data_IF_665977009779
#
_entry.id   IF_665977009779
#
_cell.length_a   1.000
_cell.length_b   1.000
_cell.length_c   1.000
_cell.angle_alpha   90.00
_cell.angle_beta   90.00
_cell.angle_gamma   90.00
#
_symmetry.space_group_name_H-M   'P 1'
#
loop_
_entity.id
_entity.type
_entity.pdbx_description
1 polymer ?
#
# COMPACT_ATOMS: atom_id res chain seq x y z
N UNK A 1 12.59 13.27 0.38
CA UNK A 1 13.71 14.78 0.29
C UNK A 1 14.15 14.31 1.92
N UNK A 2 13.58 14.35 2.57
CA UNK A 2 14.13 14.78 4.74
C UNK A 2 14.19 13.50 4.98
N UNK A 3 13.73 12.18 4.56
CA UNK A 3 14.39 10.55 4.90
C UNK A 3 15.64 10.59 3.96
N UNK A 4 15.82 10.68 2.79
CA UNK A 4 17.16 10.74 1.85
C UNK A 4 17.89 11.67 2.68
N UNK A 5 17.69 12.62 2.46
CA UNK A 5 18.78 13.51 3.60
C UNK A 5 19.45 13.24 4.59
N UNK A 6 18.06 12.92 6.18
CA UNK A 6 18.76 12.51 7.03
C UNK A 6 19.23 11.35 6.75
N UNK A 7 19.40 10.11 6.24
CA UNK A 7 19.86 8.74 6.13
C UNK A 7 21.11 8.97 5.45
N UNK A 8 21.39 9.96 4.67
CA UNK A 8 22.84 9.92 4.25
C UNK A 8 24.20 10.73 5.40
N UNK A 9 22.92 11.81 6.03
CA UNK A 9 23.64 12.22 7.35
C UNK A 9 23.93 11.54 8.25
N UNK A 10 23.27 10.63 8.56
CA UNK A 10 23.48 9.02 9.58
C UNK A 10 24.20 8.24 9.06
N UNK A 11 25.32 8.17 7.83
CA UNK A 11 25.64 7.04 7.63
C UNK A 11 25.23 6.02 6.81
N UNK A 12 23.49 6.03 6.80
CA UNK A 12 22.52 4.63 6.22
C UNK A 12 22.70 4.74 4.64
N UNK A 13 23.22 5.86 4.00
CA UNK A 13 22.96 5.52 2.53
C UNK A 13 24.47 6.59 2.01
N UNK A 14 24.80 5.96 0.55
CA UNK A 14 26.70 6.59 0.39
C UNK A 14 25.50 7.33 -0.95
N UNK A 15 25.86 8.61 -1.08
CA UNK A 15 24.90 9.43 -2.32
C UNK A 15 25.98 8.75 -3.53
N UNK A 16 26.90 8.46 -3.40
CA UNK A 16 27.72 7.94 -4.69
C UNK A 16 27.15 6.53 -5.18
N UNK A 17 26.67 5.88 -4.52
CA UNK A 17 26.25 4.61 -4.59
C UNK A 17 24.94 4.12 -4.38
N UNK A 18 24.18 5.02 -3.30
CA UNK A 18 22.90 4.72 -3.22
C UNK A 18 21.64 5.80 -3.70
N UNK A 19 22.19 6.09 -4.86
CA UNK A 19 21.69 7.14 -5.90
C UNK A 19 20.02 7.42 -6.07
N UNK A 20 19.87 6.53 -5.93
CA UNK A 20 17.87 5.81 -6.02
C UNK A 20 17.40 5.52 -4.51
N UNK A 21 17.03 6.27 -4.21
CA UNK A 21 16.47 5.77 -2.16
C UNK A 21 15.25 4.85 -2.80
N UNK A 22 14.36 4.61 -3.51
CA UNK A 22 13.40 3.49 -3.89
C UNK A 22 14.12 2.59 -4.56
N UNK A 23 15.07 2.55 -5.31
CA UNK A 23 15.77 1.07 -5.91
C UNK A 23 16.31 0.25 -4.39
N UNK A 24 16.93 0.68 -3.48
CA UNK A 24 17.47 0.77 -1.99
C UNK A 24 16.04 -0.37 -1.29
N UNK A 25 15.05 -0.52 -1.23
CA UNK A 25 14.12 -0.71 -0.77
C UNK A 25 13.23 -2.23 -1.65
N UNK A 26 13.14 -3.05 -1.24
CA UNK A 26 12.60 -4.61 -2.39
C UNK A 26 11.27 -4.12 -2.18
N UNK A 27 10.75 -4.11 -1.42
CA UNK A 27 9.32 -3.42 -1.30
C UNK A 27 8.47 -2.05 -0.96
N UNK A 28 8.10 -1.69 -1.00
CA UNK A 28 7.23 -0.12 -0.72
C UNK A 28 6.07 -0.76 0.43
N UNK A 29 5.88 -0.09 1.31
CA UNK A 29 4.92 -0.31 2.01
C UNK A 29 4.21 0.95 2.47
N UNK A 30 2.60 0.80 2.30
CA UNK A 30 2.07 2.33 1.53
C UNK A 30 0.94 2.15 2.44
N UNK A 31 0.60 3.19 3.26
CA UNK A 31 -0.53 3.31 4.05
C UNK A 31 -1.93 3.12 2.37
N UNK A 32 -3.05 2.60 2.70
CA UNK A 32 -3.89 2.03 1.58
C UNK A 32 -4.98 2.40 1.86
N UNK A 33 -5.65 3.26 1.69
CA UNK A 33 -6.94 3.98 1.98
C UNK A 33 -8.18 3.27 0.79
N UNK A 34 -7.18 2.80 -0.34
CA UNK A 34 -7.75 2.29 -1.30
C UNK A 34 -6.54 1.20 -1.86
N UNK A 35 -6.91 -0.03 -2.47
CA UNK A 35 -5.88 -1.08 -2.89
C UNK A 35 -4.47 -0.61 -3.91
N UNK A 36 -5.17 0.56 -5.10
CA UNK A 36 -4.23 1.46 -5.88
C UNK A 36 -3.82 2.52 -5.17
N UNK A 37 -4.04 3.02 -4.11
CA UNK A 37 -3.03 4.06 -3.96
C UNK A 37 -2.30 4.40 -3.98
N UNK A 38 -1.18 3.09 -3.58
CA UNK A 38 0.27 3.54 -3.86
C UNK A 38 1.04 3.28 -5.00
N UNK A 39 0.18 2.71 -5.68
CA UNK A 39 0.52 3.05 -7.25
C UNK A 39 0.08 4.54 -7.75
N UNK A 40 -0.80 4.85 -7.57
CA UNK A 40 -1.19 6.08 -7.74
C UNK A 40 -0.20 7.42 -7.66
N UNK A 41 0.43 7.48 -6.32
CA UNK A 41 1.36 8.00 -5.66
C UNK A 41 2.35 8.31 -6.01
N UNK A 42 2.98 6.72 -6.43
CA UNK A 42 4.48 6.99 -6.76
C UNK A 42 4.83 7.90 -8.46
N UNK A 43 4.03 7.76 -9.60
CA UNK A 43 4.82 8.38 -10.22
C UNK A 43 5.21 9.89 -10.13
N UNK A 44 5.20 10.62 -8.99
CA UNK A 44 6.13 11.59 -8.58
C UNK A 44 6.92 11.28 -8.22
N UNK A 45 7.26 10.88 -7.22
CA UNK A 45 8.51 9.90 -6.48
C UNK A 45 9.29 8.81 -7.24
N UNK A 46 8.96 8.21 -8.19
CA UNK A 46 9.21 7.40 -8.99
C UNK A 46 10.29 8.75 -10.22
N UNK A 47 9.57 9.64 -10.52
CA UNK A 47 10.28 11.06 -11.18
C UNK A 47 10.89 11.74 -10.58
N UNK A 48 11.16 12.06 -9.49
CA UNK A 48 11.78 13.25 -8.11
C UNK A 48 12.83 12.23 -8.42
N UNK A 49 13.02 10.50 -8.36
CA UNK A 49 14.13 9.72 -7.88
C UNK A 49 15.21 9.93 -9.02
N UNK A 50 14.31 10.20 -10.44
CA UNK A 50 14.83 9.78 -11.44
C UNK A 50 15.31 10.88 -12.71
N UNK A 51 15.00 11.82 -12.19
CA UNK A 51 15.05 12.67 -13.36
C UNK A 51 16.10 13.48 -13.85
N UNK A 52 17.06 13.21 -13.01
CA UNK A 52 18.24 13.92 -13.05
C UNK A 52 19.34 12.81 -14.02
N UNK A 53 18.93 11.60 -13.85
CA UNK A 53 19.89 10.27 -14.19
C UNK A 53 19.42 10.30 -16.09
N UNK A 54 20.44 9.61 -16.31
CA UNK A 54 20.61 9.07 -18.08
C UNK A 54 19.03 8.53 -18.31
N UNK A 55 18.95 7.86 -17.86
CA UNK A 55 17.44 6.37 -17.65
C UNK A 55 16.40 7.63 -18.02
N UNK A 56 16.45 8.87 -17.72
CA UNK A 56 15.18 9.44 -17.42
C UNK A 56 14.65 10.37 -19.68
N UNK A 57 16.20 10.12 -19.84
CA UNK A 57 16.19 10.65 -21.42
C UNK A 57 15.11 10.19 -22.43
N UNK A 58 14.84 8.19 -21.83
CA UNK A 58 14.19 7.77 -22.73
C UNK A 58 13.09 7.86 -22.39
N UNK A 59 12.44 8.30 -20.73
CA UNK A 59 11.32 8.26 -20.74
C UNK A 59 10.36 10.05 -21.14
N UNK A 60 11.68 10.58 -21.28
CA UNK A 60 10.96 12.07 -22.20
C UNK A 60 11.16 11.75 -23.66
N UNK A 61 12.07 11.49 -24.33
CA UNK A 61 11.59 10.68 -25.67
C UNK A 61 10.39 10.10 -25.93
N UNK A 62 9.77 9.24 -25.14
CA UNK A 62 8.44 8.38 -25.02
C UNK A 62 7.17 9.20 -24.71
N UNK A 63 7.14 10.22 -23.16
CA UNK A 63 6.17 10.97 -23.11
C UNK A 63 6.13 12.71 -22.60
N UNK A 64 7.63 13.07 -23.83
CA UNK A 64 7.26 14.46 -24.20
C UNK A 64 8.41 15.12 -22.45
N UNK A 65 8.88 16.01 -22.87
CA UNK A 65 9.01 16.90 -21.89
C UNK A 65 8.58 17.15 -20.53
N UNK A 66 8.72 17.52 -19.38
CA UNK A 66 8.86 17.54 -17.60
C UNK A 66 7.94 18.82 -17.91
N UNK A 67 6.26 19.30 -17.18
CA UNK A 67 5.81 20.46 -17.18
C UNK A 67 7.09 21.05 -15.92
N UNK A 68 7.54 22.51 -16.43
CA UNK A 68 7.70 23.23 -15.13
C UNK A 68 7.04 24.27 -14.40
N UNK A 69 6.91 24.40 -13.28
CA UNK A 69 6.37 25.94 -12.91
C UNK A 69 6.23 26.79 -13.69
N UNK A 70 7.84 27.38 -13.79
CA UNK A 70 7.95 28.63 -14.72
C UNK A 70 7.68 28.48 -15.74
N UNK A 71 7.01 27.83 -16.51
CA UNK A 71 6.16 27.40 -17.97
C UNK A 71 4.80 28.39 -17.58
N UNK A 72 4.57 28.45 -16.47
CA UNK A 72 3.48 28.99 -16.59
C UNK A 72 3.13 30.26 -16.25
N UNK A 73 1.97 30.94 -15.90
CA UNK A 73 1.95 32.24 -15.26
C UNK A 73 2.04 32.52 -13.88
N UNK A 74 2.72 33.02 -12.58
CA UNK A 74 2.44 33.35 -11.34
C UNK A 74 0.78 33.84 -11.46
N UNK A 75 -0.07 33.25 -12.02
CA UNK A 75 -2.04 33.59 -11.18
C UNK A 75 -2.43 32.42 -10.92
N UNK A 76 -3.58 32.52 -10.51
CA UNK A 76 -4.64 31.80 -10.37
C UNK A 76 -4.90 30.45 -11.50
N UNK A 77 -4.66 31.00 -12.47
CA UNK A 77 -5.01 30.68 -13.85
C UNK A 77 -3.94 29.67 -14.33
N UNK A 78 -2.54 30.28 -13.87
CA UNK A 78 -1.24 29.77 -14.56
C UNK A 78 -1.16 28.40 -13.45
N UNK A 79 -1.50 28.43 -12.11
CA UNK A 79 -1.44 27.59 -11.45
C UNK A 79 -2.59 25.99 -11.99
N UNK A 80 -3.20 26.48 -12.01
CA UNK A 80 -4.21 25.61 -12.23
C UNK A 80 -3.79 24.53 -13.59
N UNK A 81 -3.60 25.49 -14.42
CA UNK A 81 -3.03 25.04 -15.98
C UNK A 81 -1.50 23.89 -15.43
N UNK A 82 -0.63 24.33 -14.80
CA UNK A 82 0.14 23.92 -14.27
C UNK A 82 -0.37 22.36 -13.98
N UNK A 83 -0.75 22.60 -12.61
CA UNK A 83 -1.75 21.43 -12.23
C UNK A 83 -1.99 20.67 -12.95
N UNK A 84 -2.92 20.70 -13.79
CA UNK A 84 -3.69 20.15 -15.16
C UNK A 84 -2.74 19.48 -16.09
N UNK A 85 -1.40 20.25 -16.51
CA UNK A 85 -0.61 19.32 -17.17
C UNK A 85 0.02 18.56 -16.42
N UNK A 86 0.51 18.92 -14.89
CA UNK A 86 1.21 17.72 -13.72
C UNK A 86 0.49 16.61 -13.78
N UNK A 87 -0.53 16.92 -13.74
CA UNK A 87 -1.17 15.56 -13.33
C UNK A 87 -1.38 14.70 -14.82
N UNK A 88 -1.78 15.65 -15.67
CA UNK A 88 -1.64 14.93 -17.07
C UNK A 88 -0.28 14.13 -17.56
N UNK A 89 0.83 14.87 -17.01
CA UNK A 89 2.35 14.31 -16.92
C UNK A 89 2.13 12.78 -16.38
N UNK A 90 1.76 12.91 -14.62
CA UNK A 90 1.98 11.69 -14.12
C UNK A 90 1.20 10.82 -14.53
N UNK A 91 -0.08 10.71 -15.27
CA UNK A 91 -0.76 9.43 -16.11
C UNK A 91 0.13 8.95 -17.10
N UNK A 92 0.74 9.83 -17.75
CA UNK A 92 1.93 9.61 -18.84
C UNK A 92 3.12 8.79 -18.29
N UNK A 93 3.10 9.03 -17.52
CA UNK A 93 4.88 8.35 -16.55
C UNK A 93 3.75 7.11 -16.08
N UNK A 94 2.72 6.49 -15.44
CA UNK A 94 2.57 5.59 -15.15
C UNK A 94 1.88 4.47 -16.13
N UNK A 95 1.93 4.78 -17.46
CA UNK A 95 1.95 4.14 -18.89
C UNK A 95 2.98 3.46 -19.06
N UNK A 96 4.51 4.19 -18.63
CA UNK A 96 5.74 3.67 -19.08
C UNK A 96 6.00 2.52 -18.69
N UNK A 97 7.09 1.60 -19.47
CA UNK A 97 7.12 0.24 -19.26
C UNK A 97 8.63 0.17 -18.13
N UNK A 98 8.90 1.11 -18.07
CA UNK A 98 10.08 1.63 -16.41
C UNK A 98 9.09 1.55 -15.36
N UNK A 99 8.25 2.64 -15.47
CA UNK A 99 7.40 2.50 -14.36
C UNK A 99 6.16 1.11 -14.28
N UNK A 100 6.03 0.66 -14.71
CA UNK A 100 5.07 -0.40 -14.84
C UNK A 100 5.72 -1.62 -14.08
N UNK A 101 7.42 -1.70 -14.33
CA UNK A 101 8.19 -2.81 -13.72
C UNK A 101 8.44 -2.30 -12.38
N UNK A 102 8.92 -1.06 -11.85
CA UNK A 102 8.97 -0.63 -10.93
C UNK A 102 7.94 -0.90 -9.89
N UNK A 103 6.66 -1.18 -10.20
CA UNK A 103 5.59 -1.03 -9.47
C UNK A 103 5.51 -2.68 -9.18
N UNK A 104 5.22 -3.28 -10.46
CA UNK A 104 5.37 -4.64 -10.18
C UNK A 104 6.20 -5.41 -9.16
N UNK A 105 7.94 -4.74 -9.39
CA UNK A 105 8.74 -5.19 -8.34
C UNK A 105 8.66 -4.59 -6.85
N UNK A 106 8.04 -3.62 -6.53
CA UNK A 106 8.23 -2.55 -5.66
C UNK A 106 6.73 -3.04 -4.59
N UNK A 107 5.66 -2.43 -5.47
CA UNK A 107 4.52 -2.26 -4.80
C UNK A 107 3.52 -3.33 -5.41
N UNK A 108 3.08 -3.84 -6.04
CA UNK A 108 1.97 -4.53 -6.47
C UNK A 108 1.66 -5.72 -5.38
N UNK A 109 2.73 -6.91 -4.70
CA UNK A 109 2.70 -7.66 -3.67
C UNK A 109 2.38 -6.89 -2.25
N UNK A 110 2.45 -5.92 -2.56
CA UNK A 110 1.60 -5.14 -1.19
C UNK A 110 0.78 -4.65 -1.35
N UNK A 111 0.24 -4.31 -2.56
CA UNK A 111 -1.44 -3.96 -2.65
C UNK A 111 -2.50 -5.39 -2.52
N UNK A 112 -2.06 -6.90 -2.85
CA UNK A 112 -2.65 -7.27 -2.92
C UNK A 112 -4.09 -7.84 -2.25
N UNK A 113 -3.71 -7.67 -0.82
CA UNK A 113 -4.62 -8.08 0.19
C UNK A 113 -5.75 -7.19 0.13
N UNK A 114 -5.13 -5.44 -0.04
CA UNK A 114 -5.93 -4.30 0.09
C UNK A 114 -6.74 -4.54 -0.84
N UNK A 115 -6.83 -4.81 -1.84
CA UNK A 115 -7.52 -5.11 -3.21
C UNK A 115 -8.81 -6.58 -2.85
N UNK A 116 -8.77 -7.39 -2.15
CA UNK A 116 -9.45 -8.14 -1.60
C UNK A 116 -10.27 -7.81 -0.65
N UNK A 117 -10.04 -7.20 0.30
CA UNK A 117 -10.03 -6.67 1.79
C UNK A 117 -11.21 -5.42 1.78
N UNK A 118 -10.19 -3.88 1.33
CA UNK A 118 -10.69 -2.78 0.72
C UNK A 118 -9.74 -2.17 2.05
N UNK A 119 -10.72 -0.82 2.74
CA UNK A 119 -10.07 0.02 3.71
C UNK A 119 -10.15 -0.92 4.40
N UNK A 120 -8.60 -0.70 5.55
CA UNK A 120 -8.60 -0.81 6.68
C UNK A 120 -7.94 0.79 7.25
N UNK A 121 -8.40 1.84 7.49
CA UNK A 121 -7.44 2.47 7.95
C UNK A 121 -6.09 2.23 8.61
N UNK A 122 -5.88 2.36 9.63
CA UNK A 122 -4.73 2.49 10.16
C UNK A 122 -3.83 1.22 9.93
N UNK A 123 -4.50 -0.02 10.21
CA UNK A 123 -4.20 -1.58 9.80
C UNK A 123 -3.88 -1.30 8.87
N UNK A 124 -4.30 -0.50 7.50
CA UNK A 124 -3.90 -0.88 6.02
C UNK A 124 -2.34 -1.05 5.65
N UNK A 125 -1.62 -0.43 6.47
CA UNK A 125 -0.09 0.00 6.06
C UNK A 125 0.95 -2.01 7.12
N UNK A 126 -0.06 -2.32 7.73
CA UNK A 126 0.35 -3.37 8.11
C UNK A 126 -0.25 -4.54 7.48
N UNK A 127 -1.34 -4.65 6.98
CA UNK A 127 -2.56 -5.58 5.91
C UNK A 127 -1.37 -5.64 4.50
N UNK A 128 -0.48 -4.27 4.20
CA UNK A 128 -0.13 -4.29 3.19
C UNK A 128 1.70 -5.17 3.40
N UNK A 129 2.06 -4.66 4.70
CA UNK A 129 3.07 -5.41 4.90
C UNK A 129 3.39 -6.88 5.39
N UNK A 130 2.17 -7.18 5.50
CA UNK A 130 1.64 -9.32 5.48
C UNK A 130 1.59 -9.35 4.22
N UNK A 131 0.46 -8.52 3.40
CA UNK A 131 0.37 -9.43 1.61
C UNK A 131 1.69 -9.44 1.16
N UNK A 132 2.56 -8.33 1.47
CA UNK A 132 3.97 -8.68 0.42
C UNK A 132 4.82 -9.41 1.04
N UNK A 133 5.06 -9.78 2.42
CA UNK A 133 5.81 -11.24 3.58
C UNK A 133 5.44 -12.25 2.85
N UNK A 134 3.74 -12.35 2.89
CA UNK A 134 3.46 -13.41 2.70
C UNK A 134 3.23 -14.00 1.04
N UNK A 135 3.35 -12.89 0.27
CA UNK A 135 3.16 -12.98 -1.07
C UNK A 135 4.97 -13.77 -1.71
N UNK A 136 5.66 -13.04 -1.20
CA UNK A 136 6.99 -13.28 -1.15
C UNK A 136 7.62 -14.70 -0.51
N UNK A 137 6.88 -15.38 0.40
CA UNK A 137 7.03 -15.89 1.36
C UNK A 137 6.87 -17.69 0.26
N UNK A 138 5.42 -17.01 -0.59
CA UNK A 138 4.56 -18.01 -1.29
C UNK A 138 5.16 -18.28 -2.54
N UNK A 139 5.74 -17.64 -2.89
CA UNK A 139 6.59 -17.23 -4.70
C UNK A 139 8.56 -17.72 -4.42
N UNK A 140 8.80 -17.97 -3.31
CA UNK A 140 10.05 -18.65 -2.40
C UNK A 140 10.72 -17.75 -3.08
N UNK A 141 10.51 -15.95 -2.90
CA UNK A 141 11.42 -15.22 -2.99
C UNK A 141 11.85 -15.13 -2.02
N UNK A 142 13.67 -14.82 -2.04
CA UNK A 142 14.37 -14.14 -0.91
C UNK A 142 14.23 -13.12 -0.37
N UNK A 143 14.10 -12.78 0.97
CA UNK A 143 13.54 -11.47 1.42
C UNK A 143 14.92 -11.16 2.86
N UNK A 144 15.64 -12.19 3.27
CA UNK A 144 16.36 -11.76 4.30
C UNK A 144 17.40 -10.82 3.94
N UNK A 145 17.73 -9.96 4.91
CA UNK A 145 18.67 -8.67 5.25
C UNK A 145 18.47 -7.40 4.02
N UNK A 146 16.77 -7.77 3.37
CA UNK A 146 16.68 -6.80 2.61
C UNK A 146 15.90 -5.63 3.24
N UNK A 147 15.81 -4.67 2.89
CA UNK A 147 15.09 -3.06 2.85
C UNK A 147 13.76 -3.17 2.56
N UNK A 148 12.86 -2.86 3.78
CA UNK A 148 11.63 -2.74 3.46
C UNK A 148 11.20 -1.09 3.46
N UNK A 149 10.97 -0.18 2.37
CA UNK A 149 10.27 0.99 2.54
C UNK A 149 8.83 1.41 3.22
N UNK A 150 8.66 1.74 4.80
CA UNK A 150 7.29 2.04 4.95
C UNK A 150 7.01 3.55 4.98
N UNK A 151 5.89 4.24 4.32
CA UNK A 151 5.24 5.07 3.92
C UNK A 151 3.69 5.14 4.25
N UNK A 152 3.65 5.85 5.74
CA UNK A 152 2.26 6.21 6.34
C UNK A 152 2.22 7.75 6.16
N UNK A 153 0.57 7.99 5.98
CA UNK A 153 0.26 9.17 5.55
C UNK A 153 -1.01 9.39 6.64
N UNK A 154 -1.31 10.26 6.53
CA UNK A 154 -2.64 10.88 6.92
C UNK A 154 -3.30 12.47 6.81
N UNK A 155 -4.72 12.47 6.83
CA UNK A 155 -5.50 13.26 6.25
C UNK A 155 -5.41 14.68 6.84
N UNK A 156 -4.26 14.74 7.98
CA UNK A 156 -4.14 15.88 8.56
C UNK A 156 -2.91 16.52 8.18
N UNK A 157 -2.39 15.86 7.02
CA UNK A 157 -1.15 16.58 6.25
C UNK A 157 -0.11 16.01 7.05
N UNK A 158 0.03 14.93 7.39
CA UNK A 158 1.15 14.33 8.20
C UNK A 158 1.81 13.08 7.34
N UNK A 159 2.90 12.73 6.86
CA UNK A 159 3.73 11.77 6.17
C UNK A 159 4.93 11.45 7.35
N UNK A 160 5.00 10.51 7.07
CA UNK A 160 6.23 9.43 7.82
C UNK A 160 6.84 7.95 7.15
N UNK A 161 7.97 8.36 6.74
CA UNK A 161 8.81 7.32 6.17
C UNK A 161 9.80 6.76 7.18
N UNK A 162 9.76 5.30 6.85
CA UNK A 162 11.06 4.90 7.89
C UNK A 162 11.17 3.50 7.02
N UNK A 163 12.24 3.03 7.30
CA UNK A 163 12.64 1.75 6.51
C UNK A 163 12.69 0.70 7.67
N UNK A 164 12.79 -0.86 7.47
CA UNK A 164 12.85 -2.32 8.64
C UNK A 164 13.99 -2.85 7.52
N UNK A 165 14.67 -3.56 8.19
CA UNK A 165 15.52 -4.94 7.14
C UNK A 165 15.13 -6.00 7.99
N UNK A 166 14.50 -7.07 6.97
CA UNK A 166 14.14 -8.32 7.13
C UNK A 166 14.84 -9.13 7.85
N UNK A 167 14.54 -9.64 8.69
CA UNK A 167 15.30 -10.70 9.78
C UNK A 167 15.29 -11.83 9.23
N UNK A 168 16.53 -12.91 10.11
CA UNK A 168 16.06 -14.17 9.51
C UNK A 168 15.01 -15.02 9.50
N UNK A 169 14.01 -14.81 10.50
CA UNK A 169 12.82 -15.38 11.33
C UNK A 169 11.42 -14.99 10.32
N UNK A 170 11.87 -13.88 9.26
CA UNK A 170 10.90 -13.94 8.55
C UNK A 170 9.87 -14.83 8.03
N UNK A 171 10.11 -16.01 7.24
CA UNK A 171 9.94 -17.31 7.13
C UNK A 171 9.06 -18.11 7.85
N UNK A 172 9.07 -17.54 9.31
CA UNK A 172 8.87 -18.68 10.02
C UNK A 172 7.47 -17.89 10.56
N UNK A 173 7.87 -16.82 10.47
CA UNK A 173 6.57 -15.68 10.56
C UNK A 173 5.71 -15.75 9.77
N UNK A 174 6.01 -15.36 8.33
CA UNK A 174 5.64 -15.65 6.84
C UNK A 174 4.45 -16.72 6.74
N UNK A 175 4.93 -18.09 7.09
CA UNK A 175 4.23 -19.20 7.19
C UNK A 175 2.45 -19.24 8.28
N UNK A 176 3.02 -18.59 8.84
CA UNK A 176 1.70 -18.41 10.48
C UNK A 176 0.66 -17.65 9.63
N UNK A 177 0.68 -16.66 9.01
CA UNK A 177 -0.63 -15.66 8.33
C UNK A 177 -1.52 -15.91 7.66
N UNK A 178 -0.93 -17.31 7.13
CA UNK A 178 -2.34 -18.26 6.07
C UNK A 178 -3.52 -16.76 5.80
N UNK A 179 -2.78 -15.51 5.07
CA UNK A 179 -4.11 -14.25 4.94
C UNK A 179 -4.66 -14.64 3.74
N UNK A 180 -3.59 -15.35 2.83
CA UNK A 180 -4.64 -15.48 1.67
C UNK A 180 -4.93 -16.82 1.26
N UNK A 181 -5.11 -17.53 1.63
CA UNK A 181 -5.69 -18.85 2.34
C UNK A 181 -7.21 -18.64 2.73
N UNK A 182 -6.89 -17.55 4.46
CA UNK A 182 -8.15 -17.48 4.71
C UNK A 182 -9.26 -16.75 3.55
N UNK A 183 -8.39 -15.78 2.51
CA UNK A 183 -9.06 -14.91 2.13
C UNK A 183 -9.77 -15.88 0.68
N UNK A 184 -9.05 -16.80 0.41
CA UNK A 184 -10.01 -18.03 -0.52
C UNK A 184 -11.24 -18.41 -0.08
N UNK A 185 -10.86 -18.85 1.12
CA UNK A 185 -12.16 -19.59 1.82
C UNK A 185 -13.62 -19.06 2.33
N UNK A 186 -13.26 -17.39 1.41
CA UNK A 186 -14.37 -16.31 1.77
C UNK A 186 -15.70 -16.42 1.01
N UNK A 187 -17.09 -17.22 1.59
CA UNK A 187 -18.42 -17.08 1.16
C UNK A 187 -18.90 -15.83 0.10
N UNK A 188 -18.77 -15.93 -1.10
CA UNK A 188 -19.67 -14.94 -1.63
C UNK A 188 -21.17 -14.85 -1.60
N UNK A 189 -21.87 -13.62 -1.20
CA UNK A 189 -22.79 -13.10 -0.96
C UNK A 189 -23.42 -12.07 -2.28
N UNK A 190 -24.87 -12.28 -2.14
CA UNK A 190 -25.37 -11.45 -3.33
C UNK A 190 -25.59 -10.08 -2.63
N UNK A 191 -26.25 -9.23 -3.35
CA UNK A 191 -26.60 -7.83 -3.03
C UNK A 191 -27.95 -7.93 -1.66
N UNK A 192 -28.79 -8.63 -2.37
CA UNK A 192 -30.16 -8.86 -1.24
C UNK A 192 -29.51 -9.49 0.56
N UNK A 193 -29.06 -10.59 0.27
CA UNK A 193 -28.23 -11.06 1.57
C UNK A 193 -27.72 -9.81 2.34
N UNK A 194 -26.07 -9.30 1.49
CA UNK A 194 -25.64 -7.88 2.14
C UNK A 194 -26.60 -7.17 2.48
N UNK A 195 -27.39 -6.57 1.85
CA UNK A 195 -28.15 -5.43 2.80
C UNK A 195 -29.16 -6.20 3.75
N UNK A 196 -29.36 -7.24 3.50
CA UNK A 196 -30.37 -7.63 5.01
C UNK A 196 -29.36 -8.15 6.37
N UNK A 197 -27.99 -8.46 6.19
CA UNK A 197 -27.25 -8.37 7.41
C UNK A 197 -27.00 -6.98 7.40
N UNK A 198 -26.69 -5.96 6.41
CA UNK A 198 -26.47 -4.58 6.95
C UNK A 198 -27.53 -3.70 7.95
N UNK A 199 -28.43 -4.42 7.37
CA UNK A 199 -30.09 -3.65 8.20
C UNK A 199 -29.96 -4.34 9.00
N UNK A 200 -29.60 -5.25 9.96
CA UNK A 200 -30.13 -6.16 11.10
C UNK A 200 -31.21 -6.79 10.59
N UNK A 201 -31.80 -6.78 9.57
CA UNK A 201 -32.92 -8.33 9.13
C UNK A 201 -32.34 -9.22 9.45
N UNK A 202 -30.98 -9.67 8.86
CA UNK A 202 -30.96 -11.12 9.04
C UNK A 202 -29.65 -11.17 9.78
N UNK A 203 -29.98 -11.54 11.11
CA UNK A 203 -29.47 -11.79 12.21
C UNK A 203 -28.49 -13.02 12.49
N UNK A 204 -28.67 -14.18 11.32
CA UNK A 204 -28.04 -15.57 11.61
C UNK A 204 -26.37 -15.21 10.65
N UNK A 205 -25.54 -16.09 10.90
CA UNK A 205 -24.60 -16.01 9.81
C UNK A 205 -24.69 -16.66 8.14
N UNK A 206 -24.19 -16.55 7.61
CA UNK A 206 -24.15 -17.05 6.08
C UNK A 206 -23.88 -18.30 6.00
N UNK A 207 -22.81 -18.43 6.48
CA UNK A 207 -21.69 -19.80 6.94
C UNK A 207 -22.29 -20.28 8.03
N UNK A 208 -21.78 -21.61 8.29
CA UNK A 208 -22.09 -21.83 9.99
C UNK A 208 -20.53 -21.25 10.35
N UNK A 209 -20.56 -20.77 11.58
CA UNK A 209 -19.01 -20.99 12.25
C UNK A 209 -18.66 -22.11 12.25
N UNK A 210 -17.54 -22.85 12.37
CA UNK A 210 -17.20 -24.07 12.44
C UNK A 210 -15.12 -23.42 12.68
N UNK A 211 -14.88 -24.00 14.05
CA UNK A 211 -13.19 -24.27 14.39
C UNK A 211 -12.80 -22.90 14.49
N UNK A 212 -13.60 -21.59 14.92
CA UNK A 212 -13.13 -20.08 14.96
C UNK A 212 -13.76 -19.51 16.19
N UNK A 213 -13.62 -18.47 16.65
CA UNK A 213 -14.42 -17.67 17.59
C UNK A 213 -15.43 -17.25 16.66
N UNK A 214 -16.59 -17.17 16.91
CA UNK A 214 -18.10 -16.58 16.47
C UNK A 214 -18.16 -15.72 17.64
N UNK A 215 -19.21 -14.54 17.29
CA UNK A 215 -20.03 -13.46 18.29
C UNK A 215 -21.38 -14.40 18.19
N UNK A 216 -21.29 -14.51 19.45
CA UNK A 216 -22.57 -15.58 20.44
C UNK A 216 -23.31 -14.56 21.04
N UNK A 217 -23.10 -13.07 21.00
CA UNK A 217 -24.00 -12.66 22.20
C UNK A 217 -23.55 -11.14 21.82
N UNK A 218 -24.60 -10.18 21.92
CA UNK A 218 -24.55 -8.96 21.95
C UNK A 218 -25.15 -8.07 23.09
N UNK A 219 -24.84 -7.68 24.29
CA UNK A 219 -25.24 -7.30 25.34
C UNK A 219 -26.48 -6.14 24.70
N UNK A 220 -27.89 -6.85 25.71
CA UNK A 220 -28.59 -6.12 25.48
C UNK A 220 -28.76 -4.45 26.46
N UNK A 221 -30.08 -3.75 26.50
CA UNK A 221 -30.31 -2.71 27.48
C UNK A 221 -29.48 -2.45 28.50
N UNK A 222 -28.56 -1.61 29.37
CA UNK A 222 -27.80 -1.78 30.72
C UNK A 222 -25.98 -1.71 30.21
N UNK A 223 -25.72 -1.70 31.52
CA UNK A 223 -24.20 -1.88 32.09
C UNK A 223 -23.34 -2.78 30.67
N UNK A 224 -23.97 -3.64 30.01
CA UNK A 224 -23.62 -4.53 29.17
C UNK A 224 -23.61 -4.13 27.07
N UNK A 225 -24.45 -2.93 26.96
CA UNK A 225 -25.02 -2.77 26.26
C UNK A 225 -24.08 -2.51 24.83
N UNK A 226 -24.54 -2.76 23.95
CA UNK A 226 -23.45 -3.38 22.62
C UNK A 226 -22.27 -4.28 22.90
N UNK A 227 -22.03 -4.45 24.39
CA UNK A 227 -20.23 -5.64 24.25
C UNK A 227 -20.80 -7.15 23.79
N UNK A 228 -19.82 -6.57 23.01
CA UNK A 228 -19.55 -8.07 21.80
C UNK A 228 -19.08 -9.69 22.77
N UNK A 229 -19.85 -10.76 22.88
CA UNK A 229 -19.32 -11.99 23.45
C UNK A 229 -18.91 -13.00 22.76
N UNK A 230 -17.34 -13.34 22.37
CA UNK A 230 -16.78 -14.18 21.29
C UNK A 230 -16.83 -15.82 22.39
N UNK A 231 -17.30 -16.40 21.54
CA UNK A 231 -16.94 -18.03 21.49
C UNK A 231 -16.48 -18.99 20.72
N UNK A 232 -15.37 -19.95 21.20
CA UNK A 232 -14.72 -20.90 20.32
C UNK A 232 -16.36 -21.96 19.98
N UNK A 233 -16.40 -21.81 18.66
CA UNK A 233 -17.54 -22.80 18.35
C UNK A 233 -16.57 -23.77 17.25
N UNK A 234 -17.36 -25.53 17.54
CA UNK A 234 -16.64 -26.67 16.83
C UNK A 234 -17.64 -26.84 15.73
#
# INVERSE_FOLDING_TARGET
IDFRSKSIQEGRYDPDVDEILTNQWSRIIVHLPYAFQGKRMFPDVFRHDRRNLPMWEKITEEIGPEPLPEDFLDTPEGIEQFEKANDSYRRLISKTEEFKEFVFQRIEKTQRASSLIGNQYTGSIFLALMSAVESDYLDGTEMESNRIGLCGYGSGAKAKVFEGIVQPSWREIASRFHLFERLSTRHAINKTVYEALHKGKRKKSVVKPNSEFALVEIGGEGKLEGQRRYEWVE
#
